data_IF_178406413614
#
_entry.id   IF_178406413614
#
_cell.length_a   1.000
_cell.length_b   1.000
_cell.length_c   1.000
_cell.angle_alpha   90.00
_cell.angle_beta   90.00
_cell.angle_gamma   90.00
#
_symmetry.space_group_name_H-M   'P 1'
#
loop_
_entity.id
_entity.type
_entity.pdbx_description
1 polymer ?
#
# COMPACT_ATOMS: atom_id res chain seq x y z
N UNK A 1 -10.97 53.05 33.80
CA UNK A 1 -10.48 51.61 34.49
C UNK A 1 -11.12 50.83 33.66
N UNK A 2 -10.28 49.77 33.33
CA UNK A 2 -11.11 48.76 32.17
C UNK A 2 -10.24 48.30 30.93
N UNK A 3 -9.97 49.11 30.08
CA UNK A 3 -10.04 49.13 28.56
C UNK A 3 -8.39 48.44 28.50
N UNK A 4 -7.13 48.32 29.32
CA UNK A 4 -5.87 47.60 29.25
C UNK A 4 -6.06 46.89 29.44
N UNK A 5 -6.77 45.96 30.53
CA UNK A 5 -6.42 44.92 31.14
C UNK A 5 -7.30 43.37 29.98
N UNK A 6 -7.95 44.19 29.23
CA UNK A 6 -8.68 43.28 28.31
C UNK A 6 -7.55 42.80 27.42
N UNK A 7 -6.80 44.23 26.49
CA UNK A 7 -5.90 44.30 25.95
C UNK A 7 -4.89 43.12 26.25
N UNK A 8 -4.31 43.43 27.54
CA UNK A 8 -3.04 42.46 27.79
C UNK A 8 -3.44 40.74 27.89
N UNK A 9 -4.51 40.46 28.00
CA UNK A 9 -5.16 39.16 28.22
C UNK A 9 -5.49 38.68 26.87
N UNK A 10 -5.64 39.69 26.19
CA UNK A 10 -6.08 39.20 24.53
C UNK A 10 -4.68 38.53 24.04
N UNK A 11 -3.19 39.58 24.18
CA UNK A 11 -2.28 39.29 23.69
C UNK A 11 -1.83 38.37 23.90
N UNK A 12 -1.68 37.84 25.21
CA UNK A 12 -0.90 36.15 25.94
C UNK A 12 -1.71 35.04 25.45
N UNK A 13 -2.88 35.11 24.98
CA UNK A 13 -3.95 33.93 24.19
C UNK A 13 -3.77 33.66 23.06
N UNK A 14 -3.32 34.94 22.47
CA UNK A 14 -2.93 34.89 21.10
C UNK A 14 -1.59 34.19 20.91
N UNK A 15 -0.35 34.86 21.67
CA UNK A 15 0.71 34.17 21.66
C UNK A 15 0.73 32.59 22.30
N UNK A 16 -0.10 32.54 23.00
CA UNK A 16 -0.16 30.81 23.73
C UNK A 16 -1.12 30.11 22.28
N UNK A 17 -1.40 30.23 21.87
CA UNK A 17 -2.34 29.76 20.62
C UNK A 17 -1.29 29.62 19.27
N UNK A 18 -0.60 30.60 19.08
CA UNK A 18 0.66 30.46 18.14
C UNK A 18 1.55 29.61 18.46
N UNK A 19 2.04 29.79 19.28
CA UNK A 19 2.85 28.94 20.15
C UNK A 19 2.39 27.05 20.05
N UNK A 20 1.17 27.33 20.19
CA UNK A 20 0.44 25.73 19.95
C UNK A 20 0.61 25.10 18.71
N UNK A 21 -0.27 25.73 17.93
CA UNK A 21 -0.23 25.69 16.14
C UNK A 21 1.45 25.16 15.99
N UNK A 22 2.44 25.74 16.30
CA UNK A 22 3.39 25.75 15.66
C UNK A 22 4.39 24.49 16.27
N UNK A 23 4.09 23.93 17.41
CA UNK A 23 4.36 23.14 17.90
C UNK A 23 3.64 21.98 17.48
N UNK A 24 2.28 21.97 17.40
CA UNK A 24 1.56 20.80 16.56
C UNK A 24 2.12 20.63 14.70
N UNK A 25 2.45 21.96 14.12
CA UNK A 25 2.81 21.24 13.09
C UNK A 25 3.97 20.72 12.82
N UNK A 26 5.25 21.27 13.51
CA UNK A 26 6.55 20.65 14.16
C UNK A 26 6.00 19.14 14.27
N UNK A 27 5.40 18.57 14.94
CA UNK A 27 5.34 17.17 15.16
C UNK A 27 4.61 16.25 14.50
N UNK A 28 3.77 17.00 13.35
CA UNK A 28 3.12 16.75 11.97
C UNK A 28 4.12 16.60 11.08
N UNK A 29 5.65 17.51 10.81
CA UNK A 29 6.40 17.10 10.13
C UNK A 29 6.85 16.14 10.89
N UNK A 30 7.70 15.89 12.02
CA UNK A 30 8.36 14.84 11.87
C UNK A 30 7.73 12.96 12.02
N UNK A 31 6.39 13.46 12.19
CA UNK A 31 6.03 12.15 12.04
C UNK A 31 5.75 12.07 10.70
N UNK A 32 5.35 12.59 9.95
CA UNK A 32 5.58 12.83 7.99
C UNK A 32 7.11 11.85 8.10
N UNK A 33 7.95 12.40 8.44
CA UNK A 33 9.30 11.89 7.78
C UNK A 33 9.75 11.09 8.45
N UNK A 34 9.63 10.49 9.79
CA UNK A 34 9.24 9.44 9.86
C UNK A 34 8.33 8.06 9.19
N UNK A 35 7.42 8.54 9.04
CA UNK A 35 6.85 7.80 7.86
C UNK A 35 7.12 7.51 6.48
N UNK A 36 7.97 8.59 5.39
CA UNK A 36 8.59 8.79 4.64
C UNK A 36 9.97 7.74 4.52
N UNK A 37 10.80 7.61 5.40
CA UNK A 37 11.85 7.12 6.10
C UNK A 37 11.43 5.54 6.08
N UNK A 38 10.49 5.34 6.88
CA UNK A 38 9.75 3.94 6.93
C UNK A 38 9.15 3.31 5.68
N UNK A 39 8.43 4.11 5.26
CA UNK A 39 8.42 3.69 3.57
C UNK A 39 9.50 3.69 2.40
N UNK A 40 10.68 3.98 2.62
CA UNK A 40 11.42 4.21 1.48
C UNK A 40 11.98 3.13 1.91
N UNK A 41 12.68 2.59 3.17
CA UNK A 41 13.30 1.42 4.31
C UNK A 41 12.73 0.14 3.10
N UNK A 42 11.56 0.19 3.84
CA UNK A 42 10.69 -1.01 3.73
C UNK A 42 10.54 -1.35 1.99
N UNK A 43 10.39 -0.27 0.92
CA UNK A 43 10.87 -0.48 -0.47
C UNK A 43 12.23 -1.24 -0.74
N UNK A 44 13.11 -0.55 0.03
CA UNK A 44 14.51 -0.65 -0.52
C UNK A 44 14.84 -2.21 0.28
N UNK A 45 14.07 -2.85 1.29
CA UNK A 45 14.16 -4.44 1.47
C UNK A 45 13.58 -5.56 0.95
N UNK A 46 12.73 -4.68 -0.08
CA UNK A 46 11.79 -5.73 -0.57
C UNK A 46 12.97 -5.80 -1.93
N UNK A 47 13.33 -4.65 -1.96
CA UNK A 47 14.28 -4.94 -4.02
C UNK A 47 15.18 -5.63 -3.57
N UNK A 48 16.09 -5.59 -2.37
CA UNK A 48 16.85 -6.29 -2.11
C UNK A 48 16.47 -7.82 -1.88
N UNK A 49 15.88 -7.90 -1.31
CA UNK A 49 15.25 -9.27 -1.48
C UNK A 49 14.78 -9.83 -2.86
N UNK A 50 14.22 -9.34 -3.34
CA UNK A 50 13.91 -9.63 -5.16
C UNK A 50 15.14 -9.70 -5.74
N UNK A 51 15.70 -8.69 -5.64
CA UNK A 51 17.20 -8.80 -6.52
C UNK A 51 18.10 -10.17 -6.02
N UNK A 52 18.15 -10.78 -4.54
CA UNK A 52 18.66 -12.43 -4.54
C UNK A 52 17.60 -13.01 -4.77
N UNK A 53 16.23 -13.06 -4.93
CA UNK A 53 15.52 -14.22 -5.49
C UNK A 53 15.82 -14.65 -7.07
N UNK A 54 15.89 -13.29 -7.57
CA UNK A 54 16.20 -13.51 -9.25
C UNK A 54 17.63 -14.13 -9.40
N UNK A 55 18.57 -14.02 -8.43
CA UNK A 55 20.51 -14.25 -8.68
C UNK A 55 20.14 -15.89 -8.57
N UNK A 56 19.13 -16.14 -7.46
CA UNK A 56 19.31 -17.48 -7.10
C UNK A 56 18.62 -18.18 -7.70
N UNK A 57 17.35 -17.59 -8.83
CA UNK A 57 16.95 -18.49 -9.74
C UNK A 57 18.14 -18.45 -11.25
N UNK A 58 19.08 -17.81 -11.32
CA UNK A 58 20.03 -18.14 -12.36
C UNK A 58 20.97 -19.10 -12.24
N UNK A 59 20.68 -19.78 -10.94
CA UNK A 59 21.74 -20.86 -10.61
C UNK A 59 20.68 -21.96 -10.60
N UNK A 60 19.51 -21.84 -11.07
CA UNK A 60 18.80 -23.50 -11.17
C UNK A 60 17.73 -23.50 -10.51
N UNK A 61 18.06 -22.86 -9.23
CA UNK A 61 17.27 -23.02 -8.05
C UNK A 61 15.40 -22.66 -8.60
N UNK A 62 14.22 -23.84 -8.49
CA UNK A 62 12.82 -23.43 -9.26
C UNK A 62 11.86 -23.68 -8.02
N UNK A 63 12.32 -23.17 -6.65
CA UNK A 63 11.45 -22.81 -6.02
C UNK A 63 10.70 -21.69 -5.89
N UNK A 64 10.92 -20.86 -6.60
CA UNK A 64 10.76 -19.05 -6.46
C UNK A 64 9.92 -18.19 -6.74
N UNK A 65 9.12 -19.07 -7.97
CA UNK A 65 7.81 -18.80 -8.74
C UNK A 65 6.64 -18.63 -7.42
N UNK A 66 6.39 -19.03 -6.31
CA UNK A 66 5.87 -19.02 -5.32
C UNK A 66 5.88 -17.99 -4.14
N UNK A 67 7.65 -17.75 -4.40
CA UNK A 67 8.04 -16.70 -3.63
C UNK A 67 7.75 -15.77 -3.96
N UNK A 68 8.40 -15.24 -5.17
CA UNK A 68 8.27 -13.87 -5.87
C UNK A 68 6.55 -13.86 -5.70
N UNK A 69 6.01 -14.43 -6.22
CA UNK A 69 4.27 -14.30 -5.87
C UNK A 69 3.99 -13.77 -4.74
N UNK A 70 4.21 -14.42 -3.79
CA UNK A 70 3.57 -13.89 -2.43
C UNK A 70 4.46 -12.67 -1.84
N UNK A 71 5.64 -12.55 -2.30
CA UNK A 71 6.16 -11.50 -2.43
C UNK A 71 5.45 -9.89 -2.73
N UNK A 72 4.65 -10.56 -3.97
CA UNK A 72 4.18 -9.31 -4.77
C UNK A 72 2.72 -9.26 -3.71
N UNK A 73 1.49 -10.22 -3.42
CA UNK A 73 0.72 -10.68 -2.50
C UNK A 73 0.65 -11.94 -2.53
N UNK A 74 0.30 -11.89 -1.16
CA UNK A 74 -0.01 -13.50 -0.67
C UNK A 74 -1.29 -14.38 -1.42
N UNK A 75 -0.65 -15.14 -1.73
CA UNK A 75 -1.86 -16.41 -2.48
C UNK A 75 -2.73 -16.48 -1.91
N UNK A 76 -4.16 -17.00 -2.41
CA UNK A 76 -5.28 -16.92 -2.21
C UNK A 76 -5.74 -16.06 -0.86
N UNK A 77 -5.40 -14.57 -1.28
CA UNK A 77 -6.13 -13.46 -0.50
C UNK A 77 -6.94 -12.56 -1.47
N UNK A 78 -7.52 -11.77 -0.67
CA UNK A 78 -7.98 -10.39 -1.81
C UNK A 78 -7.52 -8.92 -0.51
N UNK A 79 -8.53 -8.36 -0.98
CA UNK A 79 -8.57 -6.65 -0.13
C UNK A 79 -9.23 -6.63 1.18
N UNK A 80 -9.89 -7.77 0.90
CA UNK A 80 -10.81 -8.16 2.35
C UNK A 80 -9.80 -8.55 3.73
N UNK A 81 -8.99 -9.71 3.21
CA UNK A 81 -8.47 -10.42 3.68
C UNK A 81 -6.74 -10.01 4.63
N UNK A 82 -6.33 -9.00 3.62
CA UNK A 82 -4.59 -8.03 3.99
C UNK A 82 -5.28 -6.76 3.99
N UNK A 83 -4.28 -6.15 4.59
CA UNK A 83 -4.28 -4.84 4.57
C UNK A 83 -3.56 -4.50 3.48
N UNK A 84 -3.53 -3.13 2.92
CA UNK A 84 -2.79 -2.64 1.83
C UNK A 84 -1.35 -2.00 2.07
N UNK A 85 -0.90 -2.38 3.54
CA UNK A 85 0.60 -2.67 3.99
C UNK A 85 0.83 -3.31 3.53
N UNK A 86 0.48 -4.73 3.17
CA UNK A 86 0.97 -6.15 3.25
C UNK A 86 0.92 -6.71 1.92
N UNK A 87 0.65 -5.99 0.65
CA UNK A 87 1.19 -6.59 -0.40
C UNK A 87 2.18 -5.45 -1.05
N UNK A 88 2.77 -5.78 -1.83
CA UNK A 88 3.84 -4.99 -2.90
C UNK A 88 3.70 -4.86 -4.20
N UNK A 89 2.24 -4.44 -4.83
CA UNK A 89 1.71 -4.39 -5.75
C UNK A 89 2.71 -2.89 -6.76
N UNK A 90 3.63 -1.99 -6.08
CA UNK A 90 4.04 -1.31 -6.29
C UNK A 90 5.35 -1.60 -7.47
N UNK A 91 5.67 -3.20 -7.12
CA UNK A 91 6.62 -3.39 -7.67
C UNK A 91 6.02 -4.00 -9.36
N UNK A 92 4.82 -3.89 -9.46
CA UNK A 92 4.22 -4.10 -10.78
C UNK A 92 4.46 -2.65 -11.76
N UNK A 93 3.60 -1.67 -11.05
CA UNK A 93 2.70 -0.63 -10.99
C UNK A 93 2.41 0.46 -9.82
N UNK A 94 2.85 1.36 -9.36
CA UNK A 94 2.60 2.12 -8.75
C UNK A 94 1.19 2.26 -8.92
N UNK A 95 0.12 2.30 -9.61
CA UNK A 95 -1.23 2.83 -9.68
C UNK A 95 -1.94 1.50 -9.18
N UNK A 96 -1.55 0.75 -9.18
CA UNK A 96 -2.09 -0.83 -8.45
C UNK A 96 -2.18 -0.50 -7.06
N UNK A 97 -1.65 0.46 -6.30
CA UNK A 97 -2.03 0.87 -4.93
C UNK A 97 -3.53 1.29 -4.65
N UNK A 98 -4.06 2.00 -5.99
CA UNK A 98 -5.33 2.55 -6.02
C UNK A 98 -6.11 1.84 -6.40
N UNK A 99 -6.53 0.43 -5.88
CA UNK A 99 -7.43 -0.43 -6.47
C UNK A 99 -8.86 -0.80 -5.38
N UNK A 100 -9.91 -1.00 -6.09
CA UNK A 100 -11.12 -1.10 -5.53
C UNK A 100 -10.89 -2.68 -5.08
N UNK A 101 -10.69 -3.53 -5.68
CA UNK A 101 -11.10 -5.01 -5.34
C UNK A 101 -9.32 -5.41 -5.63
N UNK A 102 -8.46 -6.42 -4.79
CA UNK A 102 -7.59 -7.00 -5.43
C UNK A 102 -7.87 -8.57 -5.31
N UNK A 103 -7.52 -9.33 -6.11
CA UNK A 103 -6.99 -11.08 -5.03
C UNK A 103 -6.22 -11.61 -6.08
N UNK A 104 -5.90 -12.56 -5.21
CA UNK A 104 -4.97 -13.51 -5.50
C UNK A 104 -4.91 -14.85 -5.70
N UNK A 105 -4.71 -15.66 -7.13
CA UNK A 105 -5.34 -17.29 -6.82
C UNK A 105 -6.73 -17.40 -6.65
N UNK A 106 -8.01 -16.66 -7.09
CA UNK A 106 -8.75 -16.86 -6.22
C UNK A 106 -9.11 -16.73 -7.97
N UNK A 107 -10.80 -18.08 -7.63
CA UNK A 107 -11.18 -18.50 -9.07
C UNK A 107 -12.52 -17.65 -9.15
N UNK A 108 -12.55 -16.85 -10.47
CA UNK A 108 -12.98 -15.64 -11.02
C UNK A 108 -14.80 -15.85 -10.13
N UNK A 109 -15.40 -17.50 -10.19
CA UNK A 109 -16.82 -17.59 -9.77
C UNK A 109 -16.72 -17.29 -8.55
N UNK A 110 -15.84 -16.77 -7.86
CA UNK A 110 -15.65 -16.71 -6.08
C UNK A 110 -16.10 -15.43 -6.33
N UNK A 111 -15.49 -14.58 -6.85
CA UNK A 111 -15.33 -13.22 -6.49
C UNK A 111 -16.49 -12.30 -7.51
N UNK A 112 -17.48 -11.88 -6.13
CA UNK A 112 -18.75 -11.45 -6.60
C UNK A 112 -18.36 -9.72 -7.61
N UNK A 113 -17.36 -9.22 -7.56
CA UNK A 113 -17.61 -8.09 -8.70
C UNK A 113 -17.46 -7.98 -9.89
N UNK A 114 -16.54 -9.66 -10.17
CA UNK A 114 -16.51 -10.29 -11.80
C UNK A 114 -17.66 -10.09 -12.42
N UNK A 115 -19.17 -10.82 -11.32
CA UNK A 115 -20.06 -11.68 -11.87
C UNK A 115 -20.03 -12.88 -12.72
N UNK A 116 -18.71 -13.36 -13.19
CA UNK A 116 -18.24 -14.33 -13.60
C UNK A 116 -18.76 -15.62 -12.90
N UNK A 117 -19.16 -16.90 -13.60
CA UNK A 117 -19.04 -17.88 -13.51
C UNK A 117 -17.80 -19.05 -13.80
N UNK A 118 -16.87 -18.09 -13.92
CA UNK A 118 -15.53 -18.97 -14.45
C UNK A 118 -15.05 -19.58 -13.28
N UNK A 119 -14.41 -21.00 -13.80
CA UNK A 119 -13.52 -21.63 -13.00
C UNK A 119 -11.74 -21.47 -13.09
N UNK A 120 -11.54 -20.68 -14.02
CA UNK A 120 -10.16 -19.93 -13.96
C UNK A 120 -9.71 -19.39 -12.90
N UNK A 121 -8.52 -19.42 -12.51
CA UNK A 121 -7.73 -19.22 -11.28
C UNK A 121 -6.30 -18.16 -12.06
N UNK A 122 -7.08 -16.70 -12.40
CA UNK A 122 -5.64 -15.38 -12.42
C UNK A 122 -5.09 -15.81 -11.10
N UNK A 123 -3.51 -15.58 -11.70
CA UNK A 123 -2.30 -15.65 -10.74
C UNK A 123 -3.08 -14.38 -10.34
N UNK A 124 -2.82 -12.93 -10.34
CA UNK A 124 -3.62 -12.13 -9.70
C UNK A 124 -4.40 -11.35 -10.75
N UNK A 125 -5.86 -10.32 -9.91
CA UNK A 125 -6.44 -9.52 -10.77
C UNK A 125 -6.83 -8.24 -10.06
N UNK A 126 -6.33 -7.37 -10.42
CA UNK A 126 -6.91 -6.23 -9.80
C UNK A 126 -8.02 -5.39 -10.46
N UNK A 127 -9.11 -4.99 -9.74
CA UNK A 127 -10.45 -4.02 -10.16
C UNK A 127 -9.92 -2.81 -9.96
N UNK A 128 -9.98 -1.62 -10.90
CA UNK A 128 -10.11 -0.27 -10.31
C UNK A 128 -11.41 0.19 -10.26
N UNK A 129 -11.20 1.49 -9.54
CA UNK A 129 -13.04 2.25 -8.77
C UNK A 129 -13.59 2.06 -9.45
N UNK A 130 -13.79 1.54 -10.96
CA UNK A 130 -15.11 2.09 -12.29
C UNK A 130 -15.10 0.41 -12.05
N UNK A 131 -14.84 -0.78 -11.39
CA UNK A 131 -15.08 -2.20 -11.44
C UNK A 131 -14.67 -2.64 -13.07
N UNK A 132 -13.76 -2.22 -13.60
CA UNK A 132 -12.87 -2.47 -14.68
C UNK A 132 -11.81 -3.15 -14.29
N UNK A 133 -11.99 -4.68 -14.58
CA UNK A 133 -10.50 -5.19 -14.84
C UNK A 133 -8.90 -4.35 -15.05
N UNK A 134 -8.37 -3.80 -13.93
CA UNK A 134 -6.94 -3.07 -14.18
C UNK A 134 -5.86 -3.97 -15.20
N UNK A 135 -6.08 -5.18 -14.19
CA UNK A 135 -4.77 -6.08 -14.49
C UNK A 135 -4.95 -7.52 -14.13
N UNK A 136 -5.07 -8.12 -14.68
CA UNK A 136 -5.18 -9.82 -14.75
C UNK A 136 -3.89 -10.52 -15.54
N UNK A 137 -2.83 -11.44 -14.42
CA UNK A 137 -2.28 -11.74 -14.62
C UNK A 137 -2.03 -13.58 -14.48
N UNK A 138 -1.99 -14.56 -15.68
CA UNK A 138 -2.12 -15.71 -15.63
C UNK A 138 -0.97 -16.50 -16.32
N UNK A 139 -0.27 -16.81 -15.38
CA UNK A 139 0.96 -17.30 -15.92
C UNK A 139 1.20 -18.77 -16.76
N UNK A 140 -0.53 -19.09 -16.38
CA UNK A 140 -0.28 -20.73 -16.63
C UNK A 140 -1.09 -20.70 -18.42
N UNK A 141 -0.95 -20.16 -19.06
CA UNK A 141 -1.17 -19.80 -20.89
C UNK A 141 -0.02 -20.97 -21.52
N UNK A 142 -0.13 -21.83 -21.33
CA UNK A 142 0.47 -22.74 -22.42
C UNK A 142 -0.54 -22.64 -23.82
#
# INVERSE_FOLDING_TARGET
MCSSDLILKADGYEDNYQKQVDEYLAAIGDLKQSELAGYVVHRKVVLDFLSKLIAWTKEGKYHQEHTIHNLIMPMRKDSNDIASSENNLWLIDEKLVFHRYLSSAKKLRSIPITGSDSAQEPDLLAVDLFNRPTLIIDTHKK
#
